data_IF_666615830062
#
_entry.id   IF_666615830062
#
_cell.length_a   1.000
_cell.length_b   1.000
_cell.length_c   1.000
_cell.angle_alpha   90.00
_cell.angle_beta   90.00
_cell.angle_gamma   90.00
#
_symmetry.space_group_name_H-M   'P 1'
#
loop_
_entity.id
_entity.type
_entity.pdbx_description
1 polymer ?
#
# COMPACT_ATOMS: atom_id res chain seq x y z
N UNK A 1 -15.27 -22.71 10.89
CA UNK A 1 -14.26 -23.30 10.46
C UNK A 1 -13.92 -23.61 9.03
N UNK A 2 -12.61 -22.52 8.99
CA UNK A 2 -12.21 -21.91 7.59
C UNK A 2 -11.01 -22.54 7.55
N UNK A 3 -11.39 -23.90 6.24
CA UNK A 3 -9.78 -24.54 5.69
C UNK A 3 -8.75 -23.41 5.13
N UNK A 4 -7.94 -23.49 6.37
CA UNK A 4 -6.67 -22.93 5.76
C UNK A 4 -5.99 -23.72 4.70
N UNK A 5 -5.79 -24.39 3.67
CA UNK A 5 -4.76 -24.71 2.26
C UNK A 5 -3.60 -23.95 2.92
N UNK A 6 -2.71 -24.29 3.18
CA UNK A 6 -1.15 -23.37 2.77
C UNK A 6 -1.34 -22.20 1.25
N UNK A 7 -1.00 -21.33 1.16
CA UNK A 7 -0.38 -20.55 0.06
C UNK A 7 0.84 -21.01 -0.14
N UNK A 8 1.44 -21.86 -0.72
CA UNK A 8 2.23 -22.17 -1.31
C UNK A 8 3.31 -21.42 -2.37
N UNK A 9 4.48 -21.59 -2.27
CA UNK A 9 5.80 -21.17 -3.09
C UNK A 9 5.73 -19.40 -3.02
N UNK A 10 6.51 -18.48 -2.76
CA UNK A 10 7.09 -17.83 -2.91
C UNK A 10 8.56 -18.21 -3.52
N UNK A 11 8.69 -18.26 -4.41
CA UNK A 11 10.39 -18.72 -5.11
C UNK A 11 11.42 -18.00 -4.73
N UNK A 12 11.79 -17.98 -3.76
CA UNK A 12 12.80 -17.26 -3.13
C UNK A 12 14.12 -17.86 -3.39
N UNK A 13 14.71 -17.17 -4.82
CA UNK A 13 15.25 -17.67 -5.28
C UNK A 13 16.26 -16.19 -5.90
N UNK A 14 16.31 -14.90 -5.19
CA UNK A 14 17.16 -14.03 -5.33
C UNK A 14 17.71 -13.48 -4.02
N UNK A 15 18.87 -14.14 -3.78
CA UNK A 15 20.01 -13.53 -2.71
C UNK A 15 20.48 -12.15 -3.36
N UNK A 16 19.70 -11.25 -3.03
CA UNK A 16 19.75 -9.20 -3.10
C UNK A 16 19.50 -8.59 -2.08
N UNK A 17 20.22 -7.94 -1.34
CA UNK A 17 19.92 -7.91 -0.31
C UNK A 17 19.24 -6.03 -0.17
N UNK A 18 18.40 -6.34 -1.28
CA UNK A 18 18.22 -4.97 -2.08
C UNK A 18 16.86 -4.41 -1.01
N UNK A 19 16.32 -3.43 -0.59
CA UNK A 19 15.45 -3.02 -0.15
C UNK A 19 14.30 -3.50 -0.57
N UNK A 20 12.76 -3.81 -0.28
CA UNK A 20 11.74 -4.19 -1.31
C UNK A 20 11.37 -2.51 -2.07
N UNK A 21 11.14 -1.74 -1.24
CA UNK A 21 11.41 -0.52 -1.59
C UNK A 21 12.04 0.76 -1.37
N UNK A 22 12.83 1.20 -2.40
CA UNK A 22 13.74 2.62 -1.53
C UNK A 22 13.39 3.96 -2.47
N UNK A 23 13.00 4.77 -1.72
CA UNK A 23 12.64 6.30 -2.53
C UNK A 23 13.64 7.26 -1.91
N UNK A 24 14.26 8.03 -2.68
CA UNK A 24 15.34 8.70 -2.28
C UNK A 24 14.62 10.42 -3.27
N UNK A 25 15.32 11.30 -2.19
CA UNK A 25 14.56 12.85 -2.77
C UNK A 25 13.38 12.96 -3.52
N UNK A 26 12.21 11.84 -3.44
CA UNK A 26 11.50 11.69 -4.26
C UNK A 26 10.48 13.28 -4.65
N UNK A 27 10.34 13.91 -5.44
CA UNK A 27 9.32 15.14 -5.75
C UNK A 27 8.34 14.90 -6.76
N UNK A 28 6.89 15.03 -6.43
CA UNK A 28 6.09 15.35 -7.22
C UNK A 28 5.27 16.41 -7.32
N UNK A 29 5.33 17.09 -8.52
CA UNK A 29 4.80 18.60 -8.76
C UNK A 29 3.81 18.23 -10.04
N UNK A 30 2.30 18.37 -9.43
CA UNK A 30 0.98 18.40 -10.57
C UNK A 30 1.05 19.60 -11.67
N UNK A 31 0.78 19.38 -12.69
CA UNK A 31 0.81 20.35 -13.61
C UNK A 31 -0.48 22.00 -13.23
N UNK A 32 -1.15 21.65 -12.58
CA UNK A 32 -2.21 22.03 -11.60
C UNK A 32 -1.54 23.15 -10.47
N UNK A 33 -0.07 22.91 -10.93
CA UNK A 33 0.94 23.77 -9.52
C UNK A 33 1.07 22.95 -8.21
N UNK A 34 0.09 21.90 -7.87
CA UNK A 34 0.54 21.34 -6.58
C UNK A 34 1.92 20.57 -6.52
N UNK A 35 2.59 20.44 -5.38
CA UNK A 35 3.68 19.66 -4.99
C UNK A 35 2.96 18.79 -4.14
N UNK A 36 2.69 17.86 -4.32
CA UNK A 36 2.38 16.65 -3.74
C UNK A 36 3.27 15.95 -2.73
N UNK A 37 4.64 15.90 -3.04
CA UNK A 37 5.82 15.01 -2.35
C UNK A 37 6.94 16.25 -2.99
N UNK A 38 7.89 16.56 -1.55
CA UNK A 38 8.59 17.50 -1.46
C UNK A 38 9.86 17.07 -0.63
N UNK A 39 10.43 15.59 -1.83
CA UNK A 39 11.75 15.43 -1.52
C UNK A 39 12.14 14.23 -0.87
N UNK A 40 11.04 13.21 -0.20
CA UNK A 40 10.44 12.16 0.26
C UNK A 40 11.38 11.21 0.45
N UNK A 41 11.97 10.65 1.22
CA UNK A 41 13.18 9.67 1.11
C UNK A 41 12.68 8.45 2.33
N UNK A 42 12.92 7.25 1.82
CA UNK A 42 11.96 5.91 2.74
C UNK A 42 12.50 4.90 2.09
N UNK A 43 12.69 3.92 2.99
CA UNK A 43 13.45 2.13 2.89
C UNK A 43 12.30 1.82 3.66
N UNK A 44 11.95 0.66 2.94
CA UNK A 44 10.92 -0.72 3.06
C UNK A 44 11.93 -1.87 3.40
N UNK A 45 12.38 -2.01 4.15
CA UNK A 45 13.14 -3.42 4.25
C UNK A 45 12.06 -4.72 3.42
N UNK A 46 13.11 -5.63 2.69
CA UNK A 46 12.66 -7.10 2.29
C UNK A 46 11.72 -8.30 3.40
N UNK A 47 10.92 -8.51 3.28
CA UNK A 47 10.17 -8.96 4.11
C UNK A 47 9.31 -8.08 5.39
N UNK A 48 9.45 -6.49 5.35
CA UNK A 48 8.76 -6.16 6.22
C UNK A 48 7.01 -6.30 6.19
N UNK A 49 6.40 -5.85 6.99
CA UNK A 49 5.10 -5.14 7.03
C UNK A 49 5.71 -3.31 7.28
N UNK A 50 5.17 -2.74 6.36
CA UNK A 50 5.30 -1.49 6.59
C UNK A 50 4.12 -0.61 6.13
N UNK A 51 4.30 0.57 7.36
CA UNK A 51 2.72 1.39 7.41
C UNK A 51 3.23 2.55 7.08
N UNK A 52 2.50 3.50 5.84
CA UNK A 52 2.52 4.90 5.40
C UNK A 52 1.13 5.63 6.43
N UNK A 53 1.06 6.22 7.18
CA UNK A 53 0.68 6.59 7.89
C UNK A 53 0.23 8.68 7.47
N UNK A 54 -0.72 9.16 7.50
CA UNK A 54 -1.07 10.36 7.36
C UNK A 54 -2.37 10.74 6.82
N UNK A 55 -2.46 12.02 7.32
CA UNK A 55 -3.99 12.69 6.38
C UNK A 55 -4.41 12.46 5.35
N UNK A 56 -5.63 12.80 5.24
CA UNK A 56 -5.94 12.78 3.67
C UNK A 56 -5.27 13.72 2.83
N UNK A 57 -4.55 13.77 1.73
CA UNK A 57 -3.90 14.67 0.95
C UNK A 57 -2.58 14.87 1.09
N UNK A 58 -2.02 14.02 2.15
CA UNK A 58 -0.96 13.94 2.74
C UNK A 58 0.46 13.27 1.65
N UNK A 59 -0.28 12.69 0.86
CA UNK A 59 0.82 12.74 -0.62
C UNK A 59 1.15 10.98 -0.95
N UNK A 60 0.37 10.17 -0.06
CA UNK A 60 0.18 8.43 0.83
C UNK A 60 0.08 7.96 -1.11
N UNK A 61 -1.44 8.11 -1.84
CA UNK A 61 -1.40 7.69 -2.87
C UNK A 61 -0.79 8.60 -4.22
N UNK A 62 0.12 9.44 -4.08
CA UNK A 62 0.89 9.64 -4.86
C UNK A 62 2.06 9.27 -4.68
N UNK A 63 2.87 8.85 -3.29
CA UNK A 63 4.02 7.82 -3.48
C UNK A 63 3.66 6.70 -4.15
N UNK A 64 2.29 6.11 -3.70
CA UNK A 64 2.41 4.61 -4.70
C UNK A 64 1.96 4.92 -6.22
N UNK A 65 1.42 6.00 -6.43
CA UNK A 65 0.92 6.06 -7.90
C UNK A 65 2.41 5.85 -8.88
N UNK A 66 3.38 7.19 -7.89
CA UNK A 66 5.05 7.27 -8.30
C UNK A 66 5.50 6.12 -8.74
N UNK A 67 5.61 4.60 -7.29
CA UNK A 67 6.46 3.61 -7.43
C UNK A 67 5.68 2.52 -8.39
N UNK A 68 4.23 2.70 -8.48
CA UNK A 68 3.64 1.45 -9.69
C UNK A 68 3.70 2.51 -11.06
N UNK A 69 4.63 3.39 -10.71
CA UNK A 69 4.31 4.28 -12.89
C UNK A 69 2.94 4.43 -12.81
N UNK A 70 2.01 4.71 -12.61
CA UNK A 70 0.68 5.27 -12.67
C UNK A 70 1.38 7.26 -12.48
N UNK A 71 2.11 7.45 -12.07
CA UNK A 71 2.29 8.94 -12.15
C UNK A 71 4.06 9.11 -12.62
N UNK A 72 4.45 9.83 -13.01
CA UNK A 72 5.74 10.33 -13.27
C UNK A 72 6.28 10.90 -12.16
N UNK A 73 7.28 10.88 -11.54
CA UNK A 73 8.29 11.79 -10.69
C UNK A 73 8.61 12.81 -11.23
N UNK A 74 9.11 14.03 -10.99
CA UNK A 74 9.26 15.13 -11.10
C UNK A 74 10.99 15.39 -11.12
N UNK A 75 11.50 15.11 -9.98
CA UNK A 75 12.67 14.36 -9.57
C UNK A 75 12.85 13.36 -8.41
N UNK A 76 14.08 12.80 -8.32
CA UNK A 76 14.36 11.70 -7.58
C UNK A 76 14.40 10.73 -7.88
N UNK A 77 14.62 9.39 -6.86
CA UNK A 77 14.27 8.08 -7.18
C UNK A 77 13.85 6.99 -6.51
N UNK A 78 13.25 6.12 -7.31
CA UNK A 78 12.63 4.98 -7.08
C UNK A 78 12.84 3.52 -7.53
N UNK A 79 13.49 2.86 -6.96
CA UNK A 79 13.27 1.62 -6.56
C UNK A 79 12.84 0.24 -5.63
N UNK A 80 12.55 -0.40 -6.61
CA UNK A 80 11.35 -1.86 -5.95
C UNK A 80 12.69 -3.12 -6.49
N UNK A 81 13.14 -3.49 -5.61
CA UNK A 81 14.20 -4.77 -5.38
C UNK A 81 15.44 -4.36 -6.42
N UNK A 82 15.95 -3.19 -6.23
CA UNK A 82 17.23 -2.63 -6.60
C UNK A 82 16.67 -2.62 -8.32
N UNK A 83 15.47 -2.68 -8.89
CA UNK A 83 14.69 -2.59 -10.21
C UNK A 83 14.59 -0.64 -10.44
N UNK A 84 15.12 -0.04 -10.84
CA UNK A 84 14.97 1.56 -10.82
C UNK A 84 12.80 1.20 -11.91
N UNK A 85 12.35 2.39 -11.08
CA UNK A 85 10.70 1.86 -11.50
C UNK A 85 10.40 2.66 -12.73
N UNK A 86 11.49 3.40 -12.99
CA UNK A 86 11.09 4.19 -14.37
C UNK A 86 12.14 3.78 -15.53
N UNK A 87 13.55 3.47 -15.47
CA UNK A 87 14.21 2.85 -15.99
C UNK A 87 13.68 1.49 -16.55
N UNK A 88 14.00 0.27 -16.02
CA UNK A 88 13.37 -0.89 -15.15
C UNK A 88 12.01 -1.07 -15.10
N UNK A 89 11.43 -0.42 -15.81
CA UNK A 89 9.98 -0.68 -15.09
C UNK A 89 8.83 -2.06 -15.13
N UNK A 90 9.82 -2.64 -15.85
CA UNK A 90 9.06 -4.43 -16.49
C UNK A 90 9.53 -5.00 -15.02
N UNK A 91 10.45 -4.97 -14.96
CA UNK A 91 10.95 -6.03 -14.09
C UNK A 91 10.62 -5.14 -12.32
N UNK A 92 10.47 -3.80 -12.49
CA UNK A 92 9.86 -3.34 -11.40
C UNK A 92 8.34 -3.37 -10.60
N UNK A 93 7.78 -3.62 -12.08
CA UNK A 93 6.23 -4.12 -11.96
C UNK A 93 5.94 -5.25 -11.85
N UNK A 94 6.77 -6.01 -12.41
CA UNK A 94 6.13 -7.52 -11.96
C UNK A 94 6.08 -8.27 -10.91
N UNK A 95 7.47 -7.57 -9.45
CA UNK A 95 7.27 -7.55 -8.53
C UNK A 95 6.65 -6.77 -7.85
N UNK A 96 5.47 -6.27 -8.08
CA UNK A 96 4.38 -5.04 -7.00
C UNK A 96 3.57 -5.46 -7.29
N UNK A 97 2.62 -6.31 -6.22
CA UNK A 97 0.74 -6.30 -6.51
C UNK A 97 -0.01 -5.19 -6.09
N UNK A 98 -0.58 -4.31 -6.85
CA UNK A 98 -1.23 -2.73 -6.28
C UNK A 98 -2.32 -3.29 -5.88
N UNK A 99 -3.17 -3.38 -4.30
CA UNK A 99 -4.61 -2.86 -4.10
C UNK A 99 -5.11 -1.85 -3.77
N UNK A 100 -5.84 -0.89 -4.88
CA UNK A 100 -5.96 0.26 -5.32
C UNK A 100 -7.37 1.23 -3.83
N UNK A 101 -7.37 2.04 -3.42
CA UNK A 101 -8.59 2.48 -2.84
C UNK A 101 -9.51 2.80 -3.14
N UNK A 102 -10.27 2.56 -4.66
CA UNK A 102 -11.17 2.81 -5.43
C UNK A 102 -11.17 1.16 -5.79
N UNK A 103 -12.29 0.83 -5.85
CA UNK A 103 -12.63 -0.52 -6.21
C UNK A 103 -13.31 -0.61 -7.48
N UNK A 104 -11.83 -0.50 -8.54
CA UNK A 104 -12.08 -0.55 -10.03
C UNK A 104 -11.69 -1.57 -10.67
N UNK A 105 -12.50 -2.41 -10.85
CA UNK A 105 -13.23 -3.77 -11.71
C UNK A 105 -14.04 -3.13 -12.82
N UNK A 106 -13.59 -4.28 -13.84
CA UNK A 106 -14.45 -4.42 -14.68
C UNK A 106 -15.89 -4.99 -14.97
N UNK A 107 -16.74 -4.04 -15.12
CA UNK A 107 -18.11 -4.67 -14.45
C UNK A 107 -18.70 -5.99 -15.50
N UNK A 108 -17.99 -5.95 -16.88
CA UNK A 108 -18.19 -7.05 -17.36
C UNK A 108 -17.80 -8.52 -17.56
N UNK A 109 -16.51 -8.37 -16.41
CA UNK A 109 -16.03 -9.76 -15.95
C UNK A 109 -16.57 -10.28 -14.89
N UNK A 110 -16.38 -11.60 -15.07
CA UNK A 110 -16.62 -12.79 -14.05
C UNK A 110 -15.77 -12.40 -12.84
N UNK A 111 -15.94 -12.80 -11.74
CA UNK A 111 -14.95 -12.86 -10.77
C UNK A 111 -13.73 -13.89 -11.02
N UNK A 112 -13.58 -15.22 -11.67
CA UNK A 112 -12.82 -15.75 -12.17
C UNK A 112 -11.99 -15.14 -13.75
N UNK A 113 -13.04 -14.51 -14.30
CA UNK A 113 -12.43 -14.20 -15.26
C UNK A 113 -11.23 -12.31 -14.98
N UNK A 114 -11.56 -11.92 -13.58
CA UNK A 114 -11.09 -10.72 -13.74
C UNK A 114 -9.13 -11.34 -12.90
N UNK A 115 -9.70 -12.99 -12.41
CA UNK A 115 -8.35 -12.86 -12.26
C UNK A 115 -7.53 -13.22 -13.39
N UNK A 116 -7.90 -14.38 -14.55
CA UNK A 116 -7.55 -14.97 -14.92
C UNK A 116 -6.96 -14.26 -15.89
N UNK A 117 -7.74 -13.01 -16.45
CA UNK A 117 -7.28 -11.84 -17.21
C UNK A 117 -5.73 -10.95 -16.94
N UNK A 118 -6.21 -10.87 -15.34
CA UNK A 118 -4.80 -10.28 -14.39
C UNK A 118 -3.34 -11.12 -15.00
N UNK A 119 -3.63 -12.47 -14.26
CA UNK A 119 -2.48 -13.34 -14.02
C UNK A 119 -1.85 -13.29 -15.77
N UNK A 120 -2.90 -13.57 -16.78
CA UNK A 120 -2.52 -13.72 -18.51
C UNK A 120 -1.90 -11.82 -18.99
N UNK A 121 -2.20 -10.76 -17.83
CA UNK A 121 -1.63 -9.26 -18.20
C UNK A 121 -0.10 -9.66 -17.77
N UNK A 122 0.50 -10.28 -16.68
CA UNK A 122 1.74 -10.80 -16.44
C UNK A 122 2.27 -12.01 -16.79
N UNK A 123 1.95 -12.16 -18.23
CA UNK A 123 2.48 -12.83 -19.00
C UNK A 123 2.82 -14.36 -18.17
N UNK A 124 1.63 -14.80 -17.03
CA UNK A 124 1.29 -16.25 -16.76
C UNK A 124 0.90 -17.24 -17.47
N UNK A 125 1.56 -18.32 -17.79
CA UNK A 125 0.83 -19.50 -18.54
C UNK A 125 -0.19 -20.10 -18.19
N UNK A 126 -0.93 -20.57 -18.70
CA UNK A 126 -2.38 -20.91 -18.47
C UNK A 126 -2.92 -21.89 -17.61
N UNK A 127 -1.94 -22.57 -17.69
CA UNK A 127 -1.82 -23.82 -16.32
C UNK A 127 -1.89 -22.97 -15.31
N UNK A 128 -0.89 -22.08 -15.30
CA UNK A 128 -0.80 -22.03 -13.94
C UNK A 128 -1.71 -20.61 -13.25
N UNK A 129 -2.20 -20.01 -14.10
CA UNK A 129 -3.30 -19.03 -13.78
C UNK A 129 -4.36 -19.91 -13.51
N UNK A 130 -4.50 -21.36 -14.06
CA UNK A 130 -5.99 -21.83 -13.81
C UNK A 130 -5.94 -21.92 -12.11
N UNK A 131 -4.84 -23.00 -11.99
CA UNK A 131 -3.97 -23.15 -10.33
C UNK A 131 -4.58 -22.30 -9.31
N UNK A 132 -3.64 -20.51 -9.74
CA UNK A 132 -3.87 -19.44 -9.41
C UNK A 132 -5.02 -19.17 -8.65
N UNK A 133 -5.90 -19.19 -9.85
CA UNK A 133 -7.48 -19.01 -9.66
C UNK A 133 -7.74 -19.60 -8.65
N UNK A 134 -7.92 -20.91 -8.23
CA UNK A 134 -8.18 -21.43 -7.28
C UNK A 134 -8.43 -21.81 -6.05
N UNK A 135 -6.45 -21.26 -6.05
CA UNK A 135 -5.77 -21.10 -4.90
C UNK A 135 -6.96 -19.92 -4.50
N UNK A 136 -6.71 -18.30 -5.24
CA UNK A 136 -7.62 -17.44 -4.62
C UNK A 136 -8.77 -16.90 -4.37
N UNK A 137 -9.73 -18.12 -5.53
CA UNK A 137 -11.21 -17.92 -4.80
C UNK A 137 -11.49 -18.98 -3.60
N UNK A 138 -10.57 -19.49 -3.07
CA UNK A 138 -10.49 -20.38 -2.26
C UNK A 138 -10.24 -19.77 -0.79
N UNK A 139 -8.87 -19.46 -0.68
CA UNK A 139 -8.49 -18.18 0.38
C UNK A 139 -8.96 -16.69 0.53
N UNK A 140 -10.19 -16.29 -0.54
CA UNK A 140 -10.85 -15.01 -0.05
C UNK A 140 -12.31 -15.32 -0.03
N UNK A 141 -12.72 -16.42 -0.20
CA UNK A 141 -13.96 -17.22 -0.08
C UNK A 141 -15.09 -16.89 -0.92
N UNK A 142 -14.32 -16.87 -2.39
CA UNK A 142 -15.24 -16.29 -3.84
C UNK A 142 -15.42 -17.22 -4.46
N UNK A 143 -14.98 -18.29 -3.94
CA UNK A 143 -15.08 -20.11 -5.01
C UNK A 143 -16.76 -20.24 -5.38
N UNK A 144 -17.68 -19.60 -4.39
CA UNK A 144 -19.47 -19.77 -4.48
C UNK A 144 -19.56 -18.40 -5.97
N UNK A 145 -18.83 -17.29 -6.21
CA UNK A 145 -19.22 -16.47 -6.31
C UNK A 145 -18.31 -16.18 -8.11
N UNK A 146 -17.59 -17.44 -8.91
CA UNK A 146 -16.63 -17.31 -9.73
C UNK A 146 -17.08 -16.82 -10.81
N UNK A 147 -18.47 -17.32 -11.55
CA UNK A 147 -19.68 -16.91 -12.33
C UNK A 147 -20.08 -16.23 -12.09
N UNK A 148 -20.13 -15.07 -10.80
CA UNK A 148 -20.93 -14.07 -10.70
C UNK A 148 -19.74 -12.42 -11.57
N UNK A 149 -20.62 -11.70 -12.32
CA UNK A 149 -19.84 -10.61 -12.61
C UNK A 149 -19.57 -9.87 -11.59
N UNK A 150 -18.94 -8.84 -11.98
CA UNK A 150 -18.11 -7.83 -10.60
C UNK A 150 -19.21 -7.53 -9.80
N UNK A 151 -20.20 -6.22 -11.24
CA UNK A 151 -21.17 -5.54 -10.51
C UNK A 151 -21.85 -6.26 -9.86
N UNK A 152 -22.52 -6.89 -9.84
CA UNK A 152 -23.11 -7.96 -8.55
C UNK A 152 -23.16 -8.08 -7.02
N UNK A 153 -21.79 -7.80 -7.13
CA UNK A 153 -20.84 -8.27 -5.61
C UNK A 153 -21.16 -7.06 -4.52
N UNK A 154 -20.91 -7.79 -3.08
CA UNK A 154 -21.13 -6.87 -2.68
C UNK A 154 -19.86 -5.90 -2.38
N UNK A 155 -19.46 -4.37 -1.58
CA UNK A 155 -18.53 -4.12 -1.60
C UNK A 155 -17.88 -4.77 -0.39
N UNK A 156 -18.06 -5.77 0.14
CA UNK A 156 -16.47 -6.44 0.88
C UNK A 156 -16.73 -7.61 -0.04
N UNK A 157 -17.43 -8.16 -0.83
CA UNK A 157 -16.75 -9.36 -1.90
C UNK A 157 -15.92 -8.36 -2.93
N UNK A 158 -16.19 -7.29 -3.47
CA UNK A 158 -15.41 -6.51 -4.10
C UNK A 158 -13.88 -6.09 -3.43
N UNK A 159 -14.18 -5.95 -2.52
CA UNK A 159 -12.67 -5.49 -1.53
C UNK A 159 -11.97 -6.67 -1.39
N UNK A 160 -12.30 -8.07 -0.90
CA UNK A 160 -11.66 -9.48 -1.49
C UNK A 160 -11.43 -9.47 -2.53
N UNK A 161 -11.64 -9.09 -4.09
CA UNK A 161 -11.74 -9.57 -5.25
C UNK A 161 -10.48 -9.13 -5.75
N UNK A 162 -10.30 -7.45 -4.99
CA UNK A 162 -9.29 -6.62 -5.68
C UNK A 162 -7.63 -7.16 -4.78
N UNK A 163 -7.85 -7.77 -3.59
CA UNK A 163 -6.99 -8.19 -2.66
C UNK A 163 -6.28 -9.77 -3.72
N UNK A 164 -7.18 -10.59 -3.76
CA UNK A 164 -7.02 -11.52 -4.72
C UNK A 164 -6.55 -11.44 -6.15
N UNK A 165 -6.47 -10.18 -7.03
CA UNK A 165 -6.47 -9.46 -8.15
C UNK A 165 -5.19 -9.44 -8.13
N UNK A 166 -4.43 -8.41 -6.94
CA UNK A 166 -3.20 -7.73 -6.93
C UNK A 166 -2.33 -8.98 -6.48
N UNK A 167 -2.54 -10.11 -5.85
CA UNK A 167 -1.61 -11.13 -5.72
C UNK A 167 -1.78 -12.08 -6.87
N UNK A 168 -2.50 -12.12 -7.62
CA UNK A 168 -2.16 -13.28 -8.99
C UNK A 168 -1.32 -13.81 -9.37
N UNK A 169 -0.29 -12.84 -9.35
CA UNK A 169 0.87 -12.74 -10.06
C UNK A 169 2.25 -13.48 -9.06
N UNK A 170 1.87 -13.35 -7.91
CA UNK A 170 2.65 -13.95 -6.63
C UNK A 170 3.61 -12.39 -6.66
N UNK A 171 3.28 -11.35 -6.36
CA UNK A 171 4.66 -10.32 -6.33
C UNK A 171 4.99 -10.54 -5.10
N UNK A 172 6.43 -9.86 -4.99
CA UNK A 172 7.12 -10.02 -3.90
C UNK A 172 7.04 -8.61 -2.92
N UNK A 173 6.15 -7.18 -3.51
CA UNK A 173 5.67 -6.35 -2.85
C UNK A 173 4.29 -6.26 -3.09
N UNK A 174 3.35 -6.49 -1.54
CA UNK A 174 2.15 -6.03 -2.00
C UNK A 174 2.24 -4.58 -1.53
N UNK A 175 1.52 -3.96 -2.14
CA UNK A 175 0.81 -2.50 -1.92
C UNK A 175 -0.62 -2.30 -1.68
N UNK A 176 -1.08 -1.89 -0.56
CA UNK A 176 -2.37 -1.82 0.09
C UNK A 176 -3.06 -0.31 0.26
N UNK A 177 -3.44 0.35 -0.26
CA UNK A 177 -3.70 1.53 -0.75
C UNK A 177 -5.47 1.79 0.36
N UNK A 178 -5.57 2.17 1.35
CA UNK A 178 -6.27 2.00 2.58
C UNK A 178 -7.52 1.07 2.11
N UNK A 179 -6.95 -0.76 2.14
CA UNK A 179 -7.48 -1.51 2.42
C UNK A 179 -8.92 -1.54 3.15
N UNK A 180 -8.80 -0.99 3.89
CA UNK A 180 -9.89 -0.91 5.30
C UNK A 180 -11.50 0.00 4.89
N UNK A 181 -10.94 0.98 4.49
CA UNK A 181 -11.76 1.97 4.52
C UNK A 181 -13.07 1.82 3.85
N UNK A 182 -13.93 2.12 4.83
CA UNK A 182 -15.70 1.70 4.89
C UNK A 182 -15.84 0.12 4.82
N UNK A 183 -15.16 -0.06 4.83
CA UNK A 183 -15.55 -1.93 5.75
C UNK A 183 -16.03 -2.08 6.92
N UNK A 184 -17.46 -3.28 7.82
CA UNK A 184 -17.11 -3.03 8.96
C UNK A 184 -16.05 -4.13 9.19
N UNK A 185 -16.31 -3.91 10.80
CA UNK A 185 -15.27 -4.67 11.65
C UNK A 185 -14.77 -6.29 11.35
N UNK A 186 -15.76 -6.71 10.74
CA UNK A 186 -15.10 -8.28 10.77
C UNK A 186 -14.89 -8.50 9.43
N UNK A 187 -14.98 -7.96 8.43
CA UNK A 187 -14.62 -7.97 7.14
C UNK A 187 -12.89 -7.64 7.15
N UNK A 188 -12.88 -6.37 8.14
CA UNK A 188 -11.42 -5.74 8.31
C UNK A 188 -10.59 -6.43 9.07
N UNK A 189 -10.98 -7.28 10.03
CA UNK A 189 -10.76 -8.06 10.72
C UNK A 189 -9.68 -9.61 10.06
N UNK A 190 -10.81 -10.09 9.37
CA UNK A 190 -10.51 -11.33 7.99
C UNK A 190 -9.42 -10.70 7.17
N UNK A 191 -9.44 -9.66 6.72
CA UNK A 191 -8.37 -8.80 5.48
C UNK A 191 -7.21 -8.62 6.36
N UNK A 192 -6.89 -7.98 8.10
CA UNK A 192 -5.75 -7.96 8.13
C UNK A 192 -5.04 -9.24 8.48
N UNK A 193 -6.07 -10.34 8.54
CA UNK A 193 -5.98 -11.61 9.18
C UNK A 193 -4.78 -12.85 8.24
N UNK A 194 -5.43 -12.31 6.89
CA UNK A 194 -4.83 -12.62 5.49
C UNK A 194 -3.77 -11.96 5.01
N UNK A 195 -3.53 -10.29 5.37
CA UNK A 195 -2.56 -9.63 4.92
C UNK A 195 -1.40 -10.35 5.89
N UNK A 196 -1.17 -10.44 7.19
CA UNK A 196 -0.56 -10.96 7.61
C UNK A 196 -0.10 -12.72 7.66
N UNK A 197 -0.79 -13.42 7.10
CA UNK A 197 -0.49 -14.42 6.97
C UNK A 197 0.59 -14.55 5.51
N UNK A 198 0.14 -13.80 4.52
CA UNK A 198 1.02 -13.01 2.97
C UNK A 198 2.02 -12.93 3.69
N UNK A 199 1.96 -12.16 4.55
CA UNK A 199 3.39 -11.26 5.10
C UNK A 199 4.32 -12.66 5.66
N UNK A 200 3.61 -13.18 6.28
CA UNK A 200 4.43 -14.47 7.02
C UNK A 200 5.41 -15.40 6.03
N UNK A 201 4.73 -15.66 5.09
CA UNK A 201 4.92 -16.38 3.75
C UNK A 201 6.23 -15.97 2.92
N UNK A 202 6.55 -14.62 3.28
CA UNK A 202 7.76 -13.38 3.00
C UNK A 202 7.39 -12.38 2.06
N UNK A 203 6.24 -12.23 1.70
CA UNK A 203 5.53 -11.18 0.77
C UNK A 203 6.04 -9.38 1.44
N UNK A 204 7.06 -8.86 1.02
CA UNK A 204 6.61 -7.31 1.31
C UNK A 204 5.65 -6.67 1.37
N UNK A 205 5.26 -5.44 2.99
CA UNK A 205 3.53 -4.89 2.70
C UNK A 205 3.87 -3.80 3.12
N UNK A 206 3.53 -2.68 1.82
CA UNK A 206 3.23 -1.23 2.06
C UNK A 206 1.84 -1.07 2.02
N UNK A 207 1.49 -0.51 3.47
CA UNK A 207 -0.14 -0.60 3.71
C UNK A 207 0.00 0.91 4.04
N UNK A 208 -0.99 1.93 2.88
CA UNK A 208 -1.18 3.46 3.63
C UNK A 208 -2.58 3.16 4.42
N UNK A 209 -2.75 3.71 5.79
CA UNK A 209 -3.97 4.42 6.50
C UNK A 209 -3.82 5.14 6.89
N UNK A 210 -4.92 5.77 7.81
CA UNK A 210 -5.48 6.65 8.42
C UNK A 210 -5.94 6.33 9.61
N UNK A 211 -5.93 4.86 9.56
CA UNK A 211 -6.28 4.06 11.13
C UNK A 211 -5.39 3.86 11.95
N UNK A 212 -4.95 4.55 12.90
CA UNK A 212 -3.57 4.25 13.77
C UNK A 212 -3.85 2.79 14.69
N UNK A 213 -5.16 1.78 14.52
CA UNK A 213 -5.01 0.91 15.49
C UNK A 213 -4.77 -0.16 14.16
N UNK A 214 -4.86 -0.17 13.11
CA UNK A 214 -4.19 -0.92 11.89
C UNK A 214 -2.99 -1.21 11.71
N UNK A 215 -2.16 0.25 11.94
CA UNK A 215 -1.08 0.38 11.99
C UNK A 215 -0.22 -0.39 13.09
N UNK A 216 -0.63 0.18 14.53
CA UNK A 216 -0.49 -0.96 15.69
C UNK A 216 -0.11 -2.16 15.02
N UNK A 217 -1.18 -2.70 14.53
CA UNK A 217 -1.65 -3.92 14.87
C UNK A 217 -0.79 -4.96 13.83
N UNK A 218 -0.80 -4.36 12.70
CA UNK A 218 -0.17 -5.02 11.14
C UNK A 218 1.18 -4.74 11.29
N UNK A 219 2.01 -3.55 11.45
CA UNK A 219 2.76 -3.29 10.86
C UNK A 219 4.47 -3.22 12.23
N UNK A 220 5.29 -3.62 11.26
CA UNK A 220 6.86 -3.79 11.83
C UNK A 220 7.31 -2.34 12.06
N UNK A 221 6.91 -1.63 11.49
CA UNK A 221 7.78 -0.31 11.08
C UNK A 221 6.22 0.52 10.19
N UNK A 222 6.39 1.74 10.62
CA UNK A 222 5.41 2.87 10.35
C UNK A 222 6.44 4.25 10.44
N UNK A 223 5.96 4.80 9.09
CA UNK A 223 6.52 6.72 8.90
C UNK A 223 5.22 7.39 8.62
N UNK A 224 5.01 8.17 9.16
CA UNK A 224 4.15 9.09 8.77
C UNK A 224 4.39 10.38 8.00
N UNK A 225 4.03 10.53 7.06
CA UNK A 225 3.85 11.45 5.90
C UNK A 225 3.00 12.56 6.31
N UNK A 226 3.15 14.08 6.07
CA UNK A 226 2.32 15.17 6.25
C UNK A 226 2.93 16.02 5.54
N UNK A 227 2.06 16.84 4.64
CA UNK A 227 2.10 17.43 3.71
C UNK A 227 3.28 17.22 2.57
N UNK A 228 3.44 15.75 1.50
CA UNK A 228 4.23 15.87 1.05
C UNK A 228 5.77 15.48 1.65
N UNK A 229 5.97 15.26 3.14
CA UNK A 229 7.49 14.91 3.48
C UNK A 229 6.93 13.90 4.41
N UNK A 230 8.21 13.32 4.61
CA UNK A 230 8.10 12.55 6.11
C UNK A 230 8.83 12.55 7.02
N UNK A 231 7.58 12.63 8.18
CA UNK A 231 8.17 13.49 9.31
C UNK A 231 8.56 12.44 10.64
N UNK A 232 8.32 11.50 10.26
CA UNK A 232 8.96 10.50 11.55
C UNK A 232 8.64 9.29 10.87
N UNK A 233 9.83 8.43 11.32
CA UNK A 233 9.61 6.82 11.21
C UNK A 233 10.47 5.85 12.00
N UNK A 234 9.89 5.06 12.10
CA UNK A 234 10.61 4.00 13.48
C UNK A 234 9.19 2.93 13.66
N UNK A 235 9.72 2.21 14.71
CA UNK A 235 8.10 1.05 15.44
C UNK A 235 7.73 1.98 16.26
N UNK A 236 6.05 1.34 16.72
CA UNK A 236 5.54 2.17 17.29
C UNK A 236 5.51 2.85 18.43
N UNK A 237 6.70 1.94 19.67
CA UNK A 237 7.19 2.40 20.29
C UNK A 237 8.17 3.19 20.31
N UNK A 238 9.02 3.18 19.44
CA UNK A 238 10.06 4.41 19.29
C UNK A 238 9.40 5.86 18.84
N UNK A 239 8.56 5.93 17.72
CA UNK A 239 7.60 6.43 17.82
C UNK A 239 6.68 7.40 18.89
N UNK A 240 5.92 6.88 19.69
CA UNK A 240 5.80 6.99 21.01
C UNK A 240 6.79 7.53 22.00
N UNK A 241 7.63 6.82 22.24
CA UNK A 241 8.80 6.97 22.74
C UNK A 241 9.77 8.93 22.58
N UNK A 242 9.63 8.76 21.18
CA UNK A 242 10.43 9.99 20.45
C UNK A 242 9.78 10.98 20.56
N UNK A 243 8.40 11.60 20.78
CA UNK A 243 7.32 12.31 21.12
C UNK A 243 6.92 12.29 23.00
N UNK A 244 7.44 11.52 23.70
CA UNK A 244 7.59 11.19 25.37
C UNK A 244 6.11 10.97 25.62
N UNK A 245 5.22 10.05 24.77
CA UNK A 245 4.13 9.36 25.26
C UNK A 245 3.80 8.26 25.23
N UNK A 246 2.98 7.56 25.38
CA UNK A 246 2.54 6.51 25.95
C UNK A 246 1.92 5.45 24.44
N UNK A 247 1.39 6.08 23.71
CA UNK A 247 0.61 5.73 22.11
C UNK A 247 0.90 6.37 21.10
N UNK A 248 0.58 5.45 19.81
CA UNK A 248 1.31 5.88 18.76
C UNK A 248 0.47 6.73 18.43
N UNK A 249 -1.09 7.09 19.04
CA UNK A 249 -2.18 7.87 18.96
C UNK A 249 -1.67 9.24 19.14
N UNK A 250 -1.12 9.55 20.21
CA UNK A 250 -0.52 10.29 21.24
C UNK A 250 0.47 10.78 20.41
N UNK A 251 1.64 10.59 20.03
CA UNK A 251 2.63 10.56 18.77
C UNK A 251 2.49 11.08 17.96
N UNK A 252 0.83 10.42 16.82
CA UNK A 252 0.71 11.09 15.65
C UNK A 252 -0.26 12.96 16.00
N UNK A 253 -0.94 12.97 16.90
CA UNK A 253 -1.56 14.10 17.35
C UNK A 253 -0.70 15.34 17.89
N UNK A 254 0.57 14.71 18.31
CA UNK A 254 1.48 15.50 18.89
C UNK A 254 2.12 16.58 17.31
N UNK A 255 2.54 15.50 16.54
CA UNK A 255 3.15 15.72 15.48
C UNK A 255 2.11 16.27 14.50
N UNK A 256 0.91 16.49 14.06
CA UNK A 256 -0.22 17.12 13.83
C UNK A 256 -0.29 18.22 13.97
N UNK A 257 -0.01 18.33 15.43
CA UNK A 257 -0.67 19.66 16.45
C UNK A 257 0.31 20.42 16.29
N UNK A 258 1.72 20.18 16.39
CA UNK A 258 3.18 21.15 16.54
C UNK A 258 3.28 21.51 14.73
N UNK A 259 2.81 20.90 13.74
CA UNK A 259 2.40 21.91 12.67
C UNK A 259 1.78 22.66 12.24
N UNK A 260 0.68 22.67 13.24
CA UNK A 260 -0.61 23.68 12.61
C UNK A 260 -0.26 24.92 13.69
N UNK A 261 0.35 24.72 14.92
CA UNK A 261 1.08 25.86 15.89
C UNK A 261 1.99 26.55 14.96
N UNK A 262 3.14 25.52 14.13
CA UNK A 262 4.05 26.78 13.11
C UNK A 262 3.76 27.18 12.29
N UNK A 263 2.40 27.16 11.67
CA UNK A 263 1.85 27.32 10.66
C UNK A 263 1.31 28.95 10.75
N UNK A 264 0.18 28.47 11.51
CA UNK A 264 -0.12 29.88 12.46
C UNK A 264 0.51 30.90 12.68
N UNK A 265 1.62 30.98 13.46
CA UNK A 265 2.80 31.50 13.73
C UNK A 265 3.08 32.37 12.44
N UNK A 266 3.34 31.71 11.61
CA UNK A 266 4.10 32.43 9.84
C UNK A 266 2.92 33.31 9.36
N UNK A 267 1.64 32.77 9.62
CA UNK A 267 0.45 33.47 8.77
C UNK A 267 0.63 34.79 9.58
N UNK A 268 0.75 35.01 11.06
CA UNK A 268 0.66 36.42 11.67
C UNK A 268 1.82 36.94 11.31
N UNK A 269 2.97 36.54 10.74
CA UNK A 269 4.11 37.64 10.39
C UNK A 269 3.98 37.81 8.80
N UNK A 270 2.71 37.45 7.76
CA UNK A 270 2.83 38.59 6.81
C UNK A 270 2.13 39.30 6.47
N UNK A 271 1.28 39.44 7.69
CA UNK A 271 -0.08 40.66 7.79
C UNK A 271 -0.14 41.88 8.53
N UNK A 272 1.27 42.42 8.35
CA UNK A 272 1.93 43.67 8.81
C UNK A 272 3.04 44.51 8.23
N UNK A 273 2.27 45.10 7.59
CA UNK A 273 2.61 46.47 6.47
C UNK A 273 2.10 46.83 5.08
N UNK A 274 0.76 47.61 5.24
CA UNK A 274 1.19 48.73 4.21
C UNK A 274 0.05 49.82 4.99
N UNK A 275 0.57 50.72 5.67
CA UNK A 275 -0.37 52.01 5.61
C UNK A 275 0.26 52.94 3.72
#
# INVERSE_FOLDING_TARGET
MLHHGPVEGINRNVQGNDPALLVSDLVKRYATGVEALKGVSLEIPDGSFFGLLGPNGAGKSTLIHCATGLAMPTSGRIEIFGNDAITRYREAREAVGLAPQDLNLDWFLTVEETLDFHGGYFGMPKADRKERVEELLDAFSLVDKRDQRTRTLSGGMKRRLILARALMHRPRLLILDEPTAGVDVELRLELWHYVQEVNRLGTSILLTTHYLEEAEQLCDQIAFINHGEIVAQGTSPELAGRFGVDTLEDAYLELVGRKELSRSHLGELDGTEVE
#
